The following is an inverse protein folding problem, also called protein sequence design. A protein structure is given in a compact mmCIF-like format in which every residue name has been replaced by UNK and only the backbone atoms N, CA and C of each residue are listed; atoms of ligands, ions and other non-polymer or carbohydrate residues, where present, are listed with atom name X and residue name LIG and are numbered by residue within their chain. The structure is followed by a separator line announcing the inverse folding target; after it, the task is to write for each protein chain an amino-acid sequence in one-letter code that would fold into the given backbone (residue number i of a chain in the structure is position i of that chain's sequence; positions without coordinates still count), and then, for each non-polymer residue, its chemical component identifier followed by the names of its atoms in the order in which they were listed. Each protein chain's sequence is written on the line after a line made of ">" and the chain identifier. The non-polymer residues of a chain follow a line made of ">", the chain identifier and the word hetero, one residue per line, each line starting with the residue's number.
data_IF_524541157017
#
_entry.id   IF_524541157017
#
_cell.length_a   1.000
_cell.length_b   1.000
_cell.length_c   1.000
_cell.angle_alpha   90.00
_cell.angle_beta   90.00
_cell.angle_gamma   90.00
#
_symmetry.space_group_name_H-M   'P 1'
#
loop_
_entity.id
_entity.type
_entity.pdbx_description
1 polymer ?
#
# COMPACT_ATOMS: atom_id res chain seq x y z
N UNK A 1 -1.49 22.79 17.10
CA UNK A 1 -0.36 23.58 17.07
C UNK A 1 -0.03 22.95 14.94
N UNK A 2 0.08 21.82 14.82
CA UNK A 2 0.51 22.13 13.06
C UNK A 2 -0.62 22.31 12.41
N UNK A 3 -1.99 22.93 12.64
CA UNK A 3 -2.53 23.30 11.92
C UNK A 3 -2.57 24.88 11.35
N UNK A 4 -1.80 25.19 12.37
CA UNK A 4 -1.05 26.59 12.16
C UNK A 4 0.02 27.27 12.44
N UNK A 5 0.79 26.30 12.34
CA UNK A 5 2.17 26.45 12.89
C UNK A 5 3.11 25.29 11.99
N UNK A 6 4.31 26.08 10.84
CA UNK A 6 5.16 24.58 10.35
C UNK A 6 6.13 24.97 10.98
N UNK A 7 6.42 25.31 11.76
CA UNK A 7 7.62 25.04 12.87
C UNK A 7 7.38 25.76 14.19
N UNK A 8 8.42 25.60 15.44
CA UNK A 8 8.48 25.94 16.02
C UNK A 8 8.63 27.24 16.46
N UNK A 9 9.08 28.08 16.02
CA UNK A 9 9.65 29.46 15.86
C UNK A 9 8.71 30.62 15.28
N UNK A 10 8.06 30.27 14.03
CA UNK A 10 7.64 31.13 13.30
C UNK A 10 6.24 31.99 13.63
N UNK A 11 5.70 32.42 12.88
CA UNK A 11 4.97 33.58 12.94
C UNK A 11 3.88 32.32 12.50
N UNK A 12 2.64 32.04 13.14
CA UNK A 12 1.32 31.68 12.84
C UNK A 12 0.76 31.87 11.51
N UNK A 13 0.29 30.49 10.93
CA UNK A 13 0.38 30.61 8.96
C UNK A 13 -1.42 31.62 9.25
N UNK A 14 -1.65 32.45 8.79
CA UNK A 14 -2.81 33.47 8.29
C UNK A 14 -4.03 32.67 8.38
N UNK A 15 -4.18 31.34 7.87
CA UNK A 15 -5.19 30.63 7.47
C UNK A 15 -4.83 29.23 8.29
N UNK A 16 -5.65 28.39 8.85
CA UNK A 16 -5.71 26.91 9.13
C UNK A 16 -5.25 25.94 7.58
N UNK A 17 -3.94 24.66 8.01
CA UNK A 17 -3.97 24.45 6.97
C UNK A 17 -3.79 22.94 7.30
N UNK A 18 -4.19 22.20 6.72
CA UNK A 18 -3.88 20.46 7.09
C UNK A 18 -2.24 20.36 7.21
N UNK A 19 -1.87 19.33 7.60
CA UNK A 19 -0.80 19.03 7.47
C UNK A 19 -0.18 18.13 6.58
N UNK A 20 -1.28 17.40 6.23
CA UNK A 20 -1.48 16.17 5.22
C UNK A 20 -2.45 16.53 4.45
N UNK A 21 -2.22 16.24 3.24
CA UNK A 21 -3.43 15.88 2.17
C UNK A 21 -4.01 14.75 2.13
N UNK A 22 -4.88 14.21 1.68
CA UNK A 22 -6.17 12.91 1.62
C UNK A 22 -5.17 11.77 1.16
N UNK A 23 -3.93 12.17 0.20
CA UNK A 23 -3.27 11.21 -0.98
C UNK A 23 -2.04 10.48 0.57
N UNK A 24 -2.09 11.89 1.03
CA UNK A 24 -0.59 11.20 2.41
C UNK A 24 -1.06 10.61 3.49
N UNK A 25 -2.33 11.03 4.08
CA UNK A 25 -3.10 10.36 4.78
C UNK A 25 -3.19 9.04 4.70
N UNK A 26 -4.07 8.71 3.04
CA UNK A 26 -4.33 7.41 2.27
C UNK A 26 -2.51 6.69 2.85
N UNK A 27 -1.63 6.91 2.82
CA UNK A 27 -0.14 6.34 2.44
C UNK A 27 -0.35 6.43 3.81
N UNK A 28 0.18 6.88 4.95
CA UNK A 28 0.24 6.91 6.07
C UNK A 28 -0.70 5.39 6.87
N UNK A 29 -1.79 5.68 6.48
CA UNK A 29 -2.65 4.51 6.40
C UNK A 29 -2.64 3.29 6.15
N UNK A 30 -1.95 3.26 5.01
CA UNK A 30 -1.77 1.90 4.25
C UNK A 30 -0.75 0.88 4.45
N UNK A 31 0.55 2.18 4.78
CA UNK A 31 2.09 1.65 4.88
C UNK A 31 2.50 1.91 6.54
N UNK A 32 1.92 2.60 7.34
CA UNK A 32 2.46 2.82 8.51
C UNK A 32 0.64 2.50 9.68
N UNK A 33 -0.30 3.43 9.60
CA UNK A 33 -1.25 3.12 10.53
C UNK A 33 -1.78 1.23 10.20
N UNK A 34 -2.23 0.77 9.65
CA UNK A 34 -2.66 -0.61 9.77
C UNK A 34 -1.92 -1.22 10.51
N UNK A 35 -0.56 -1.36 9.11
CA UNK A 35 0.65 -3.07 9.84
C UNK A 35 0.41 -2.51 11.25
N UNK A 36 1.04 -1.16 12.17
CA UNK A 36 1.00 -1.18 13.25
C UNK A 36 0.06 -1.34 14.29
N UNK A 37 -1.51 -1.43 14.09
CA UNK A 37 -2.59 -1.64 14.53
C UNK A 37 -2.51 -3.27 13.94
N UNK A 38 -2.53 -3.90 13.07
CA UNK A 38 -2.51 -5.64 13.25
C UNK A 38 -1.18 -6.01 14.17
N UNK A 39 -0.47 -5.38 13.55
CA UNK A 39 1.01 -5.66 14.76
C UNK A 39 0.71 -5.98 16.32
N UNK A 40 0.08 -4.32 16.77
CA UNK A 40 -0.51 -4.77 18.06
C UNK A 40 -1.51 -5.16 18.67
N UNK A 41 -2.50 -5.78 17.87
CA UNK A 41 -3.75 -6.82 17.70
C UNK A 41 -3.10 -7.66 17.85
N UNK A 42 -1.89 -8.69 17.19
CA UNK A 42 -1.39 -9.88 17.15
C UNK A 42 -0.74 -9.74 18.62
N UNK A 43 0.46 -8.99 18.92
CA UNK A 43 0.82 -8.68 20.27
C UNK A 43 -0.18 -9.43 21.52
N UNK A 44 -1.59 -8.27 21.88
CA UNK A 44 -2.15 -8.81 22.60
C UNK A 44 -2.93 -9.94 22.38
N UNK A 45 -3.10 -10.23 21.80
CA UNK A 45 -4.27 -11.37 21.13
C UNK A 45 -5.82 -11.44 21.05
N UNK A 46 -5.53 -9.54 20.38
CA UNK A 46 -6.88 -9.41 20.31
C UNK A 46 -7.43 -9.66 18.87
N UNK A 47 -7.26 -11.14 18.27
CA UNK A 47 -7.32 -11.70 17.25
C UNK A 47 -9.26 -11.07 16.91
N UNK A 48 -9.96 -11.11 17.43
CA UNK A 48 -11.67 -10.84 16.96
C UNK A 48 -11.25 -9.93 16.14
N UNK A 49 -10.64 -8.91 16.20
CA UNK A 49 -10.88 -7.34 15.56
C UNK A 49 -10.09 -7.33 13.96
N UNK A 50 -9.01 -8.51 14.16
CA UNK A 50 -8.27 -8.33 12.47
C UNK A 50 -8.98 -8.84 10.97
N UNK A 51 -10.36 -9.18 11.56
CA UNK A 51 -11.00 -9.08 10.47
C UNK A 51 -11.95 -8.07 9.79
N UNK A 52 -12.28 -7.07 10.98
CA UNK A 52 -12.38 -5.69 10.64
C UNK A 52 -11.57 -4.78 9.89
N UNK A 53 -9.70 -4.97 10.98
CA UNK A 53 -8.83 -3.93 10.47
C UNK A 53 -8.27 -4.58 8.69
N UNK A 54 -8.75 -5.88 8.37
CA UNK A 54 -8.51 -6.39 7.01
C UNK A 54 -9.44 -5.76 5.81
N UNK A 55 -11.09 -5.74 6.53
CA UNK A 55 -12.06 -4.97 5.69
C UNK A 55 -11.60 -3.77 5.13
N UNK A 56 -11.10 -2.38 6.34
CA UNK A 56 -10.97 -1.59 6.48
C UNK A 56 -9.64 -1.72 5.14
N UNK A 57 -8.68 -2.36 5.56
CA UNK A 57 -7.32 -2.30 4.49
C UNK A 57 -7.84 -2.72 2.83
N UNK A 58 -8.84 -3.57 2.56
CA UNK A 58 -9.20 -3.34 1.21
C UNK A 58 -9.95 -2.30 0.62
N UNK A 59 -10.26 -1.92 1.49
CA UNK A 59 -11.47 -0.60 1.27
C UNK A 59 -10.65 0.99 0.83
N UNK A 60 -9.37 0.80 1.35
CA UNK A 60 -9.09 1.55 1.26
C UNK A 60 -8.44 2.51 -0.35
N UNK A 61 -8.49 3.62 -0.61
CA UNK A 61 -8.31 4.27 -1.84
C UNK A 61 -6.56 3.56 -2.15
N UNK A 62 -6.70 3.79 -3.75
CA UNK A 62 -5.08 3.69 -4.61
C UNK A 62 -4.48 4.72 -4.07
N UNK A 63 -3.00 4.54 -3.89
CA UNK A 63 -2.36 5.55 -3.58
C UNK A 63 -1.55 5.81 -4.69
N UNK A 64 -1.20 7.43 -4.87
CA UNK A 64 -0.20 7.70 -5.97
C UNK A 64 0.74 6.90 -6.64
N UNK A 65 0.74 6.36 -7.64
CA UNK A 65 1.62 5.55 -8.39
C UNK A 65 3.59 5.99 -8.33
N UNK A 66 3.86 4.76 -7.58
CA UNK A 66 5.57 4.83 -7.88
C UNK A 66 6.57 4.01 -9.06
N UNK A 67 7.44 4.28 -8.68
CA UNK A 67 8.28 3.36 -9.84
C UNK A 67 8.09 2.28 -9.78
N UNK A 68 8.09 1.49 -8.85
CA UNK A 68 7.91 0.11 -8.94
C UNK A 68 6.10 -0.39 -9.45
N UNK A 69 5.35 0.26 -8.72
CA UNK A 69 3.62 -0.12 -9.17
C UNK A 69 4.14 -0.23 -10.92
N UNK A 70 4.17 0.73 -11.62
CA UNK A 70 4.07 1.14 -12.84
C UNK A 70 5.36 -0.20 -13.66
N UNK A 71 6.40 0.03 -12.87
CA UNK A 71 7.35 -1.84 -13.90
C UNK A 71 6.27 -2.95 -13.41
N UNK A 72 5.48 -3.00 -12.49
CA UNK A 72 5.51 -4.36 -12.08
C UNK A 72 3.65 -4.55 -13.05
N UNK A 73 3.10 -3.10 -12.77
CA UNK A 73 1.84 -3.36 -13.67
C UNK A 73 2.42 -3.60 -14.96
N UNK A 74 3.20 -3.21 -15.89
CA UNK A 74 3.44 -3.12 -17.41
C UNK A 74 3.98 -4.43 -17.57
N UNK A 75 4.55 -4.99 -16.28
CA UNK A 75 5.06 -6.63 -16.29
C UNK A 75 4.29 -7.51 -16.20
N UNK A 76 3.83 -7.59 -15.14
CA UNK A 76 2.35 -9.16 -14.97
C UNK A 76 0.97 -8.75 -15.54
N UNK A 77 0.60 -7.47 -15.59
CA UNK A 77 -0.62 -6.99 -16.08
C UNK A 77 -0.55 -6.28 -17.11
N UNK A 78 0.17 -6.37 -18.26
CA UNK A 78 0.23 -5.77 -19.66
C UNK A 78 -0.79 -4.99 -20.41
N UNK A 79 -1.22 -4.16 -20.31
CA UNK A 79 -2.82 -3.41 -20.89
C UNK A 79 -3.75 -3.32 -19.64
N UNK A 80 -3.48 -3.63 -18.22
CA UNK A 80 -4.62 -4.35 -17.86
C UNK A 80 -4.50 -2.43 -16.12
N UNK A 81 -4.81 -1.27 -17.08
CA UNK A 81 -4.69 -0.62 -15.54
C UNK A 81 -5.83 -0.12 -14.77
N UNK A 82 -6.94 -0.94 -15.05
CA UNK A 82 -8.20 -1.17 -14.09
C UNK A 82 -8.18 -1.39 -12.90
N UNK A 83 -7.05 -2.94 -13.38
CA UNK A 83 -7.10 -3.82 -12.03
C UNK A 83 -6.67 -3.54 -10.70
N UNK A 84 -6.31 -2.43 -10.55
CA UNK A 84 -5.25 -2.19 -9.12
C UNK A 84 -6.13 -0.91 -8.53
N UNK A 85 -7.73 -1.06 -8.06
CA UNK A 85 -8.33 -0.02 -7.63
C UNK A 85 -8.51 0.54 -6.12
N UNK A 86 -7.57 -0.16 -5.60
CA UNK A 86 -7.41 -0.21 -3.94
C UNK A 86 -6.15 -0.10 -3.53
N UNK A 87 -5.43 0.54 -2.09
CA UNK A 87 -4.37 0.02 -2.00
C UNK A 87 -4.13 -1.20 -1.28
N UNK A 88 -4.87 -2.44 -1.00
CA UNK A 88 -4.72 -3.37 -0.91
C UNK A 88 -4.34 -4.53 -2.54
N UNK A 89 -4.66 -3.85 -3.38
CA UNK A 89 -4.48 -4.12 -4.76
C UNK A 89 -3.19 -3.99 -5.27
N UNK A 90 -2.48 -2.54 -4.53
CA UNK A 90 -1.28 -2.57 -5.12
C UNK A 90 -0.59 -3.09 -4.00
N UNK A 91 -0.98 -2.62 -3.18
CA UNK A 91 0.24 -3.66 -1.79
C UNK A 91 0.62 -5.19 -2.40
N UNK A 92 -0.45 -6.03 -2.69
CA UNK A 92 -0.34 -7.43 -3.62
C UNK A 92 0.94 -7.58 -4.70
N UNK A 93 0.63 -6.02 -5.32
CA UNK A 93 1.41 -6.06 -6.80
C UNK A 93 3.24 -5.98 -6.55
N UNK A 94 3.04 -4.94 -4.49
CA UNK A 94 4.68 -4.33 -4.68
C UNK A 94 4.98 -5.74 -3.82
N UNK A 95 3.74 -6.47 -3.38
CA UNK A 95 4.64 -7.79 -2.43
C UNK A 95 4.89 -9.36 -3.66
N UNK A 96 4.30 -9.30 -4.59
CA UNK A 96 4.93 -9.77 -5.75
C UNK A 96 6.61 -9.17 -6.54
N UNK A 97 6.65 -8.13 -6.17
CA UNK A 97 7.75 -7.27 -7.00
C UNK A 97 8.94 -7.93 -5.36
N UNK A 98 8.62 -8.03 -4.72
CA UNK A 98 9.92 -8.65 -3.33
C UNK A 98 9.67 -9.93 -2.71
N UNK A 99 8.65 -10.51 -3.26
CA UNK A 99 8.81 -12.13 -3.15
C UNK A 99 9.34 -13.22 -4.26
N UNK A 100 8.89 -12.20 -5.38
CA UNK A 100 8.90 -12.90 -6.61
C UNK A 100 9.92 -12.76 -7.49
N UNK A 101 9.58 -11.43 -8.26
CA UNK A 101 10.61 -10.66 -9.47
C UNK A 101 11.71 -10.49 -9.12
N UNK A 102 12.32 -9.39 -7.64
CA UNK A 102 13.44 -9.40 -7.04
C UNK A 102 14.23 -10.51 -7.33
N UNK A 103 13.95 -11.20 -6.04
CA UNK A 103 14.46 -12.44 -5.51
C UNK A 103 14.82 -13.83 -6.90
N UNK A 104 14.30 -13.82 -8.24
CA UNK A 104 14.48 -14.67 -9.54
C UNK A 104 15.09 -13.30 -10.37
N UNK A 105 15.55 -12.14 -10.38
CA UNK A 105 16.48 -11.42 -10.96
C UNK A 105 15.47 -11.25 -12.37
N UNK A 106 13.79 -11.37 -11.88
CA UNK A 106 13.41 -10.90 -12.99
C UNK A 106 13.02 -12.13 -14.08
N UNK A 107 13.45 -13.55 -13.86
CA UNK A 107 13.23 -14.85 -14.50
C UNK A 107 12.48 -15.12 -14.56
N UNK A 108 11.29 -14.77 -15.58
CA UNK A 108 9.92 -15.07 -15.63
C UNK A 108 9.57 -16.79 -15.60
N UNK A 109 10.37 -16.97 -16.75
CA UNK A 109 10.73 -18.85 -16.77
C UNK A 109 10.78 -19.83 -15.90
N UNK A 110 10.83 -19.31 -14.46
CA UNK A 110 11.10 -20.11 -13.21
C UNK A 110 10.23 -19.72 -12.28
N UNK A 111 9.24 -18.14 -12.92
CA UNK A 111 8.39 -17.65 -11.67
C UNK A 111 7.30 -18.58 -11.24
N UNK A 112 7.44 -18.88 -9.50
CA UNK A 112 6.14 -19.72 -9.20
C UNK A 112 4.48 -19.18 -9.30
N UNK A 113 4.83 -17.77 -9.38
CA UNK A 113 3.58 -16.79 -9.35
C UNK A 113 3.32 -16.96 -10.90
N UNK A 114 4.22 -17.29 -11.64
CA UNK A 114 3.61 -17.40 -13.36
C UNK A 114 3.13 -18.65 -13.55
N UNK A 115 4.05 -19.38 -12.87
CA UNK A 115 3.09 -21.30 -13.42
C UNK A 115 1.97 -21.15 -12.43
N UNK A 116 1.50 -20.48 -11.44
CA UNK A 116 0.10 -20.81 -11.27
C UNK A 116 -0.73 -20.55 -11.75
N UNK A 117 -0.36 -19.15 -12.79
CA UNK A 117 -1.62 -18.64 -13.59
C UNK A 117 -1.88 -18.92 -14.62
N UNK A 118 -0.70 -20.36 -15.36
CA UNK A 118 -0.89 -21.13 -16.15
C UNK A 118 -1.69 -22.57 -15.65
N UNK A 119 -1.37 -22.81 -14.90
CA UNK A 119 -2.25 -24.24 -14.42
C UNK A 119 -4.03 -23.86 -14.24
N UNK A 120 -4.44 -22.74 -13.96
CA UNK A 120 -5.60 -22.07 -13.61
C UNK A 120 -6.19 -22.24 -14.71
N UNK A 121 -5.16 -21.93 -16.15
CA UNK A 121 -6.32 -21.64 -17.56
C UNK A 121 -6.24 -22.75 -18.24
#
# INVERSE_FOLDING_TARGET
>A
FWEIRSDFTRKPLARRTALAGPDRINLLLTDLALPAIHAELRLRKHDEFLPELERCFAQLPPNPDNGTLKKMRQRCFPGRKDIFRSAAAQQGLIHLEHEFCGPLSFQCTRCPFRNSLETEA
#
